data_IF_527899808449
#
_entry.id   IF_527899808449
#
_cell.length_a   1.000
_cell.length_b   1.000
_cell.length_c   1.000
_cell.angle_alpha   90.00
_cell.angle_beta   90.00
_cell.angle_gamma   90.00
#
_symmetry.space_group_name_H-M   'P 1'
#
loop_
_entity.id
_entity.type
_entity.pdbx_description
1 polymer ?
#
# COMPACT_ATOMS: atom_id res chain seq x y z
N UNK A 1 33.37 -6.79 -9.62
CA UNK A 1 32.10 -6.96 -7.76
C UNK A 1 30.60 -6.94 -8.25
N UNK A 2 30.06 -8.04 -8.29
CA UNK A 2 28.88 -8.09 -8.57
C UNK A 2 28.12 -7.01 -6.82
N UNK A 3 27.37 -5.44 -7.70
CA UNK A 3 27.19 -5.09 -6.04
C UNK A 3 25.86 -5.21 -5.93
N UNK A 4 25.77 -6.53 -5.17
CA UNK A 4 24.29 -7.04 -5.15
C UNK A 4 23.29 -5.93 -4.48
N UNK A 5 22.64 -5.18 -4.85
CA UNK A 5 21.64 -4.34 -4.68
C UNK A 5 19.98 -4.72 -3.46
N UNK A 6 19.82 -3.77 -2.83
CA UNK A 6 19.12 -3.80 -1.85
C UNK A 6 17.76 -4.86 -2.16
N UNK A 7 17.40 -4.52 -3.06
CA UNK A 7 16.27 -5.68 -3.89
C UNK A 7 16.48 -7.20 -3.43
N UNK A 8 18.34 -7.49 -4.10
CA UNK A 8 18.12 -8.61 -3.65
C UNK A 8 18.83 -9.08 -2.82
N UNK A 9 19.24 -8.55 -1.76
CA UNK A 9 19.32 -8.97 -0.25
C UNK A 9 18.02 -8.96 0.01
N UNK A 10 16.96 -8.20 0.04
CA UNK A 10 15.47 -7.99 0.29
C UNK A 10 14.95 -9.42 0.04
N UNK A 11 15.19 -10.46 -1.47
CA UNK A 11 14.14 -10.98 -2.06
C UNK A 11 15.00 -12.81 -1.26
N UNK A 12 16.83 -11.94 -1.12
CA UNK A 12 17.44 -13.86 -0.64
C UNK A 12 16.88 -13.94 0.43
N UNK A 13 17.06 -12.91 1.47
CA UNK A 13 17.16 -12.72 2.75
C UNK A 13 15.98 -12.45 3.86
N UNK A 14 15.35 -11.41 2.91
CA UNK A 14 14.37 -10.82 4.00
C UNK A 14 13.03 -11.54 3.44
N UNK A 15 12.57 -11.37 1.79
CA UNK A 15 11.39 -12.16 1.82
C UNK A 15 11.07 -13.85 2.53
N UNK A 16 12.31 -14.55 2.46
CA UNK A 16 12.00 -15.91 2.78
C UNK A 16 11.12 -15.67 4.61
N UNK A 17 11.87 -14.80 5.47
CA UNK A 17 11.65 -14.19 6.49
C UNK A 17 9.93 -13.81 7.19
N UNK A 18 9.82 -12.83 5.91
CA UNK A 18 9.02 -11.99 6.30
C UNK A 18 7.45 -13.14 5.78
N UNK A 19 7.60 -14.22 5.03
CA UNK A 19 6.57 -15.16 4.80
C UNK A 19 6.66 -16.07 6.46
N UNK A 20 7.40 -15.90 7.26
CA UNK A 20 7.28 -16.90 8.34
C UNK A 20 6.49 -16.04 9.29
N UNK A 21 6.91 -14.16 9.50
CA UNK A 21 6.12 -13.04 10.27
C UNK A 21 4.88 -12.90 9.41
N UNK A 22 4.40 -12.77 8.55
CA UNK A 22 3.17 -12.94 8.03
C UNK A 22 2.52 -14.15 8.40
N UNK A 23 2.66 -15.66 8.24
CA UNK A 23 1.75 -16.62 8.95
C UNK A 23 1.70 -16.53 10.63
N UNK A 24 2.72 -16.05 11.54
CA UNK A 24 2.65 -15.83 12.89
C UNK A 24 1.55 -14.46 12.99
N UNK A 25 1.76 -13.66 12.17
CA UNK A 25 0.75 -12.80 12.31
C UNK A 25 -0.33 -12.66 12.06
N UNK A 26 -0.79 -13.57 11.09
CA UNK A 26 -2.30 -13.76 10.78
C UNK A 26 -3.28 -14.87 12.14
N UNK A 27 -1.86 -15.85 12.07
CA UNK A 27 -2.25 -16.91 12.92
C UNK A 27 -3.08 -16.16 14.60
N UNK A 28 -2.12 -15.18 14.99
CA UNK A 28 -2.68 -14.52 15.96
C UNK A 28 -3.04 -13.40 16.00
N UNK A 29 -3.95 -13.24 14.72
CA UNK A 29 -4.77 -11.88 14.81
C UNK A 29 -3.34 -10.50 15.13
N UNK A 30 -2.41 -10.38 14.80
CA UNK A 30 -1.42 -9.81 15.21
C UNK A 30 -1.42 -8.65 14.15
N UNK A 31 -2.24 -7.06 14.23
CA UNK A 31 -1.93 -6.58 13.17
C UNK A 31 0.01 -5.99 12.79
N UNK A 32 0.07 -5.67 11.80
CA UNK A 32 1.48 -5.54 11.28
C UNK A 32 1.46 -4.70 10.07
N UNK A 33 2.58 -3.42 10.05
CA UNK A 33 2.91 -2.87 9.16
C UNK A 33 4.66 -2.50 8.92
N UNK A 34 4.91 -3.23 7.79
CA UNK A 34 6.46 -3.43 7.27
C UNK A 34 6.51 -2.98 5.93
N UNK A 35 7.69 -2.09 6.14
CA UNK A 35 8.34 -1.36 4.74
C UNK A 35 9.34 -1.32 4.25
N UNK A 36 9.98 -1.86 3.44
CA UNK A 36 11.58 -1.87 2.74
C UNK A 36 11.69 -0.60 1.71
N UNK A 37 12.35 -0.10 1.80
CA UNK A 37 13.15 1.21 0.78
C UNK A 37 14.30 -0.34 0.51
N UNK A 38 14.14 -0.09 -1.31
CA UNK A 38 15.18 -1.60 -1.86
C UNK A 38 15.22 -0.73 -3.53
N UNK A 39 15.45 0.75 -2.97
CA UNK A 39 15.64 1.16 -4.64
C UNK A 39 16.75 0.72 -5.46
N UNK A 40 16.36 0.96 -6.88
CA UNK A 40 17.55 0.07 -8.05
C UNK A 40 17.88 1.25 -8.87
N UNK A 41 18.45 1.08 -10.33
CA UNK A 41 18.83 1.58 -10.73
C UNK A 41 17.56 2.29 -11.21
N UNK A 42 16.74 1.56 -12.00
CA UNK A 42 15.82 0.94 -12.44
C UNK A 42 14.70 1.82 -12.00
N UNK A 43 14.31 1.81 -10.75
CA UNK A 43 13.04 2.73 -9.81
C UNK A 43 14.48 3.38 -8.80
N UNK A 44 14.28 4.69 -9.08
CA UNK A 44 14.90 5.01 -7.11
C UNK A 44 13.63 4.76 -6.31
N UNK A 45 12.72 4.56 -6.34
CA UNK A 45 11.69 4.77 -4.84
C UNK A 45 11.12 3.45 -4.98
N UNK A 46 11.70 1.87 -4.99
CA UNK A 46 11.23 0.58 -4.90
C UNK A 46 10.92 0.68 -3.52
N UNK A 47 9.78 0.02 -3.32
CA UNK A 47 9.86 -0.30 -1.65
C UNK A 47 8.73 -1.83 -1.59
N UNK A 48 9.13 -2.56 -1.08
CA UNK A 48 8.36 -3.35 -0.91
C UNK A 48 7.50 -3.53 0.49
N UNK A 49 6.11 -3.23 0.63
CA UNK A 49 4.91 -2.98 1.79
C UNK A 49 3.93 -4.40 1.65
N UNK A 50 4.14 -4.44 3.27
CA UNK A 50 2.77 -5.56 3.28
C UNK A 50 2.47 -4.97 4.62
N UNK A 51 1.13 -4.92 4.96
CA UNK A 51 0.10 -4.55 5.78
C UNK A 51 -0.77 -5.96 6.06
N UNK A 52 -1.09 -5.80 7.21
CA UNK A 52 -2.08 -6.90 8.16
C UNK A 52 -2.95 -5.48 8.91
N UNK A 53 -3.69 -4.84 8.58
CA UNK A 53 -4.60 -4.03 9.33
C UNK A 53 -6.03 -3.96 8.78
N UNK A 54 -6.93 -3.86 9.53
CA UNK A 54 -8.28 -3.64 9.61
C UNK A 54 -8.81 -5.02 9.46
N UNK A 55 -10.45 -5.73 8.74
CA UNK A 55 -10.57 -6.74 8.18
C UNK A 55 -10.29 -8.10 9.64
N UNK A 56 -10.27 -7.59 11.21
CA UNK A 56 -9.63 -8.16 11.69
C UNK A 56 -8.58 -8.16 12.66
N UNK A 57 -7.94 -6.70 12.34
CA UNK A 57 -6.71 -6.53 12.79
C UNK A 57 -6.46 -5.02 12.87
N UNK A 58 -7.00 -5.13 14.39
CA UNK A 58 -7.48 -3.82 14.53
C UNK A 58 -6.15 -3.29 14.94
N UNK A 59 -5.14 -2.28 14.32
CA UNK A 59 -4.19 -1.74 14.59
C UNK A 59 -4.45 -0.38 15.36
N UNK A 60 -3.57 0.22 16.37
CA UNK A 60 -3.35 1.88 16.81
C UNK A 60 -3.64 2.53 15.77
N UNK A 61 -4.33 3.78 15.60
CA UNK A 61 -4.52 5.01 14.43
C UNK A 61 -2.97 5.12 14.20
N UNK A 62 -1.98 5.45 14.73
CA UNK A 62 -0.51 5.30 14.27
C UNK A 62 -0.46 4.82 12.85
N UNK A 63 -0.90 2.97 13.01
CA UNK A 63 -0.81 2.05 12.12
C UNK A 63 -1.74 2.66 10.75
N UNK A 64 -2.78 3.37 11.15
CA UNK A 64 -3.01 3.10 10.28
C UNK A 64 -3.01 4.88 8.93
N UNK A 65 -2.35 5.83 9.38
CA UNK A 65 -1.72 7.20 9.62
C UNK A 65 -0.47 6.81 8.61
N UNK A 66 0.43 5.91 9.41
CA UNK A 66 1.82 5.32 8.40
C UNK A 66 1.46 4.62 7.16
N UNK A 67 0.36 3.68 7.07
CA UNK A 67 -0.14 2.77 5.78
C UNK A 67 -0.39 4.15 4.86
N UNK A 68 -1.12 4.94 5.20
CA UNK A 68 -1.95 5.89 4.45
C UNK A 68 -0.51 6.86 4.05
N UNK A 69 0.41 7.32 4.74
CA UNK A 69 1.71 7.92 4.37
C UNK A 69 2.32 7.28 3.12
N UNK A 70 2.34 6.06 3.60
CA UNK A 70 3.40 5.11 2.79
C UNK A 70 2.78 4.19 1.42
N UNK A 71 1.24 4.25 1.50
CA UNK A 71 0.56 3.64 -0.04
C UNK A 71 -0.74 4.77 0.03
N UNK A 72 -0.64 5.77 -0.39
CA UNK A 72 -1.25 7.00 -0.54
C UNK A 72 -2.44 6.34 -1.54
N UNK A 73 -2.43 5.82 -2.14
CA UNK A 73 -3.24 5.41 -3.64
C UNK A 73 -4.28 4.16 -2.98
N UNK A 74 -3.86 3.86 -2.10
CA UNK A 74 -5.12 2.84 -1.56
C UNK A 74 -5.82 3.30 -0.71
N UNK A 75 -5.85 4.18 -0.25
CA UNK A 75 -7.20 5.22 0.14
C UNK A 75 -7.54 6.66 -0.98
N UNK A 76 -7.24 6.72 -1.91
CA UNK A 76 -7.79 7.25 -2.98
C UNK A 76 -8.67 6.98 -3.13
N UNK A 77 -10.21 7.82 -2.91
CA UNK A 77 -11.39 7.86 -2.53
C UNK A 77 -11.90 7.81 -4.08
N UNK A 78 -12.09 7.08 -5.04
CA UNK A 78 -12.79 7.06 -6.58
C UNK A 78 -13.67 9.02 -6.56
N UNK A 79 -13.57 9.09 -7.25
CA UNK A 79 -13.64 10.76 -7.55
C UNK A 79 -14.88 10.82 -7.43
N UNK A 80 -15.52 11.87 -7.02
CA UNK A 80 -17.60 11.98 -6.92
C UNK A 80 -17.59 12.46 -8.58
N UNK A 81 -18.34 11.72 -9.48
CA UNK A 81 -19.32 12.13 -10.70
C UNK A 81 -20.47 12.84 -10.60
N UNK A 82 -20.61 13.75 -10.48
CA UNK A 82 -21.59 14.38 -10.74
C UNK A 82 -22.50 14.39 -11.84
N UNK A 83 -23.37 13.89 -12.16
CA UNK A 83 -23.81 14.22 -13.51
C UNK A 83 -25.12 15.12 -13.33
N UNK A 84 -24.89 16.22 -14.13
CA UNK A 84 -26.42 17.09 -14.38
C UNK A 84 -27.01 16.77 -15.81
N UNK A 85 -28.20 16.48 -15.76
CA UNK A 85 -29.37 16.56 -16.86
C UNK A 85 -29.95 17.99 -16.95
N UNK A 86 -29.76 18.42 -18.20
CA UNK A 86 -30.42 19.81 -18.59
C UNK A 86 -32.04 19.91 -18.82
N UNK A 87 -32.74 20.60 -18.88
CA UNK A 87 -33.69 20.45 -19.23
C UNK A 87 -34.12 21.00 -20.76
N UNK A 88 -33.07 21.18 -21.54
CA UNK A 88 -32.75 20.84 -22.59
C UNK A 88 -32.52 19.69 -23.53
N UNK A 89 -32.20 18.65 -22.61
CA UNK A 89 -31.49 17.13 -23.15
C UNK A 89 -30.27 16.81 -22.80
N UNK A 90 -29.49 17.92 -22.39
CA UNK A 90 -27.71 18.66 -22.58
C UNK A 90 -27.39 17.71 -21.31
N UNK A 91 -26.33 17.18 -21.25
CA UNK A 91 -25.31 16.52 -19.66
C UNK A 91 -24.64 16.51 -19.88
N UNK A 92 -24.44 16.98 -18.34
CA UNK A 92 -22.97 17.22 -17.73
C UNK A 92 -22.09 16.52 -16.65
N UNK A 93 -21.21 15.89 -16.58
CA UNK A 93 -20.43 15.03 -15.92
C UNK A 93 -19.35 15.50 -15.42
N UNK A 94 -19.58 16.01 -14.50
CA UNK A 94 -18.52 16.57 -13.54
C UNK A 94 -17.68 15.58 -12.85
N UNK A 95 -16.17 15.22 -12.62
CA UNK A 95 -15.46 14.64 -11.81
C UNK A 95 -14.78 15.66 -10.65
N UNK A 96 -14.87 15.16 -9.31
CA UNK A 96 -14.58 15.89 -8.55
C UNK A 96 -13.21 14.92 -7.89
N UNK A 97 -11.98 15.23 -7.89
CA UNK A 97 -11.29 14.76 -7.26
C UNK A 97 -10.26 15.08 -5.92
#
# INVERSE_FOLDING_TARGET
METTNKEQIYDEQISPLMTQIIAICQQHKIPMLASFSIPTEADPDLACSTSLIGNGFEAPESYTRALRELRPELFRRPGLMIRAEHGDGSMTLTSVI
#
